data_IF_478160530425
#
_entry.id   IF_478160530425
#
_cell.length_a   1.000
_cell.length_b   1.000
_cell.length_c   1.000
_cell.angle_alpha   90.00
_cell.angle_beta   90.00
_cell.angle_gamma   90.00
#
_symmetry.space_group_name_H-M   'P 1'
#
loop_
_entity.id
_entity.type
_entity.pdbx_description
1 polymer ?
#
# COMPACT_ATOMS: atom_id res chain seq x y z
N UNK A 1 -11.06 -62.01 32.84
CA UNK A 1 -10.84 -62.09 31.48
C UNK A 1 -9.79 -63.22 31.67
N UNK A 2 -9.27 -64.25 30.54
CA UNK A 2 -7.73 -65.02 30.55
C UNK A 2 -7.06 -63.80 30.12
N UNK A 3 -5.79 -63.51 31.29
CA UNK A 3 -5.02 -62.34 30.76
C UNK A 3 -4.17 -62.62 29.31
N UNK A 4 -3.47 -63.77 28.96
CA UNK A 4 -2.71 -64.51 28.00
C UNK A 4 -3.84 -64.81 26.82
N UNK A 5 -4.53 -64.17 26.93
CA UNK A 5 -6.03 -64.15 25.90
C UNK A 5 -5.96 -63.13 25.10
N UNK A 6 -6.77 -63.07 23.82
CA UNK A 6 -6.95 -62.27 22.79
C UNK A 6 -8.46 -62.40 22.91
N UNK A 7 -9.24 -61.34 22.91
CA UNK A 7 -10.75 -61.99 22.60
C UNK A 7 -11.77 -61.16 21.15
N UNK A 8 -10.78 -60.21 20.59
CA UNK A 8 -11.42 -59.83 19.51
C UNK A 8 -10.41 -60.23 18.45
N UNK A 9 -9.53 -60.65 18.21
CA UNK A 9 -8.34 -61.44 17.59
C UNK A 9 -7.61 -60.31 16.63
N UNK A 10 -7.23 -58.78 17.34
CA UNK A 10 -6.86 -58.28 16.74
C UNK A 10 -4.99 -58.22 16.92
N UNK A 11 -4.38 -59.11 17.95
CA UNK A 11 -3.29 -59.14 17.99
C UNK A 11 -2.72 -58.82 19.31
N UNK A 12 -2.91 -57.87 20.18
CA UNK A 12 -3.16 -57.47 21.55
C UNK A 12 -3.50 -58.80 22.53
N UNK A 13 -2.77 -58.28 23.80
CA UNK A 13 -3.55 -59.50 24.37
C UNK A 13 -4.41 -58.65 25.87
N UNK A 14 -5.38 -59.54 26.43
CA UNK A 14 -5.73 -58.59 27.48
C UNK A 14 -5.29 -58.23 28.67
N UNK A 15 -4.02 -58.30 28.59
CA UNK A 15 -3.15 -58.18 29.71
C UNK A 15 -2.73 -56.79 28.93
N UNK A 16 -1.83 -56.77 28.12
CA UNK A 16 -1.50 -55.32 27.28
C UNK A 16 -2.47 -54.66 27.24
N UNK A 17 -4.00 -54.87 26.32
CA UNK A 17 -4.65 -53.77 26.43
C UNK A 17 -5.05 -53.18 27.55
N UNK A 18 -5.36 -54.00 28.29
CA UNK A 18 -5.18 -53.43 30.34
C UNK A 18 -4.23 -52.01 30.38
N UNK A 19 -2.82 -52.34 30.04
CA UNK A 19 -1.94 -51.91 30.60
C UNK A 19 -1.48 -50.42 29.50
N UNK A 20 -2.23 -50.30 27.98
CA UNK A 20 -2.52 -49.03 27.47
C UNK A 20 -3.54 -48.43 27.57
N UNK A 21 -4.69 -49.26 27.87
CA UNK A 21 -6.50 -48.40 28.20
C UNK A 21 -6.88 -48.91 26.87
N UNK A 22 -6.79 -49.47 25.79
CA UNK A 22 -7.78 -50.15 25.08
C UNK A 22 -9.07 -50.67 25.17
N UNK A 23 -9.78 -51.02 24.91
CA UNK A 23 -11.02 -51.89 24.73
C UNK A 23 -11.12 -53.53 24.69
N UNK A 24 -11.16 -54.62 25.32
CA UNK A 24 -11.13 -55.45 25.52
C UNK A 24 -11.44 -56.51 24.97
N UNK A 25 -12.48 -56.16 24.28
CA UNK A 25 -14.10 -56.46 22.97
C UNK A 25 -13.90 -55.75 22.07
N UNK A 26 -13.09 -54.47 21.94
CA UNK A 26 -12.98 -54.18 20.36
C UNK A 26 -11.42 -53.91 19.53
N UNK A 27 -11.52 -54.07 18.19
CA UNK A 27 -9.99 -54.07 17.70
C UNK A 27 -9.81 -53.32 17.65
N UNK A 28 -10.39 -52.33 17.48
CA UNK A 28 -10.49 -50.21 17.17
C UNK A 28 -11.20 -49.98 18.48
N UNK A 29 -10.12 -49.05 18.95
CA UNK A 29 -10.80 -48.42 20.30
C UNK A 29 -10.96 -46.97 19.93
N UNK A 30 -10.69 -46.64 19.38
CA UNK A 30 -11.15 -44.86 18.99
C UNK A 30 -11.84 -45.03 17.56
N UNK A 31 -12.26 -46.05 17.33
CA UNK A 31 -13.23 -46.28 15.55
C UNK A 31 -12.59 -44.90 14.75
N UNK A 32 -11.02 -45.05 14.75
CA UNK A 32 -10.30 -44.60 13.21
C UNK A 32 -11.06 -45.76 11.77
N UNK A 33 -10.91 -47.32 12.31
CA UNK A 33 -10.36 -48.26 11.52
C UNK A 33 -8.96 -48.64 11.16
N UNK A 34 -8.16 -48.60 11.99
CA UNK A 34 -6.64 -49.24 12.65
C UNK A 34 -7.56 -50.24 13.35
N UNK A 35 -6.40 -51.39 13.76
CA UNK A 35 -6.71 -52.26 14.30
C UNK A 35 -5.83 -52.04 15.56
N UNK A 36 -6.18 -51.80 17.23
CA UNK A 36 -5.18 -51.64 18.09
C UNK A 36 -3.83 -51.82 18.40
N UNK A 37 -3.42 -53.49 17.99
CA UNK A 37 -2.77 -54.32 17.81
C UNK A 37 -1.57 -54.08 16.49
N UNK A 38 -1.73 -53.38 15.72
CA UNK A 38 -1.53 -52.93 14.60
C UNK A 38 -0.57 -51.51 14.76
N UNK A 39 -1.89 -50.41 15.13
CA UNK A 39 -0.92 -49.38 15.71
C UNK A 39 0.14 -49.61 16.31
N UNK A 40 -0.09 -50.20 17.83
CA UNK A 40 1.36 -50.30 18.91
C UNK A 40 2.25 -51.41 17.85
N UNK A 41 2.30 -52.39 17.29
CA UNK A 41 3.32 -53.43 16.85
C UNK A 41 4.04 -52.81 15.58
N UNK A 42 3.03 -52.60 14.20
CA UNK A 42 3.31 -52.38 13.28
C UNK A 42 3.36 -50.82 13.10
N UNK A 43 2.78 -50.22 13.27
CA UNK A 43 2.96 -48.38 12.81
C UNK A 43 3.18 -47.12 13.82
N UNK A 44 3.29 -47.38 14.90
CA UNK A 44 3.63 -46.93 16.33
C UNK A 44 2.49 -45.56 16.64
N UNK A 45 1.91 -45.89 15.89
CA UNK A 45 0.22 -44.76 16.95
C UNK A 45 -0.49 -44.67 17.79
N UNK A 46 -1.48 -44.16 18.22
CA UNK A 46 -1.61 -44.41 19.51
C UNK A 46 -3.26 -45.05 19.18
N UNK A 47 -3.51 -46.36 19.47
CA UNK A 47 -4.66 -46.28 19.75
C UNK A 47 -5.49 -46.08 20.60
N UNK A 48 -5.55 -45.13 20.70
CA UNK A 48 -6.92 -43.97 21.62
C UNK A 48 -6.84 -42.67 21.39
N UNK A 49 -6.48 -42.35 20.12
CA UNK A 49 -6.48 -41.36 19.53
C UNK A 49 -6.65 -41.74 17.83
N UNK A 50 -7.39 -40.74 16.92
CA UNK A 50 -7.71 -41.22 15.77
C UNK A 50 -6.89 -40.72 14.66
N UNK A 51 -6.19 -39.84 15.62
CA UNK A 51 -5.02 -38.60 14.97
C UNK A 51 -4.05 -38.52 15.85
N UNK A 52 -3.29 -39.24 15.58
CA UNK A 52 -1.86 -39.61 16.42
C UNK A 52 -0.98 -37.88 16.75
N UNK A 53 -0.73 -37.33 15.89
CA UNK A 53 0.22 -36.18 15.88
C UNK A 53 -0.52 -34.70 16.00
N UNK A 54 -1.92 -34.97 15.60
CA UNK A 54 -2.71 -33.57 15.94
C UNK A 54 -3.14 -33.19 14.82
N UNK A 55 -2.50 -33.36 13.85
CA UNK A 55 -2.40 -32.52 12.25
C UNK A 55 -3.80 -32.08 11.74
N UNK A 56 -4.93 -33.06 12.16
CA UNK A 56 -6.13 -33.37 11.57
C UNK A 56 -6.45 -34.31 10.26
N UNK A 57 -5.33 -34.95 9.99
CA UNK A 57 -5.60 -36.32 9.05
C UNK A 57 -6.09 -37.32 9.93
N UNK A 58 -6.03 -38.56 9.46
CA UNK A 58 -6.31 -39.85 10.51
C UNK A 58 -4.87 -40.51 10.15
N UNK A 59 -4.75 -41.14 11.43
CA UNK A 59 -3.43 -42.58 11.16
C UNK A 59 -4.21 -43.40 9.82
N UNK A 60 -5.63 -43.85 9.87
CA UNK A 60 -5.91 -44.98 8.77
C UNK A 60 -5.43 -44.25 7.52
N UNK A 61 -5.78 -43.13 7.18
CA UNK A 61 -5.55 -42.36 5.99
C UNK A 61 -3.99 -42.06 5.54
N UNK A 62 -3.65 -41.83 6.33
CA UNK A 62 -1.67 -41.26 6.44
C UNK A 62 -1.24 -42.62 5.91
N UNK A 63 -2.23 -43.94 6.49
CA UNK A 63 -1.27 -45.69 6.64
C UNK A 63 -1.64 -45.72 5.24
N UNK A 64 -2.53 -45.46 4.48
CA UNK A 64 -2.62 -45.51 3.05
C UNK A 64 -2.13 -44.45 2.10
N UNK A 65 -2.01 -43.57 2.64
CA UNK A 65 -1.59 -42.14 1.58
C UNK A 65 -0.03 -41.62 1.60
N UNK A 66 0.65 -40.66 1.75
CA UNK A 66 1.80 -40.38 1.23
C UNK A 66 2.55 -39.72 2.55
N UNK A 67 1.48 -38.98 3.27
CA UNK A 67 2.24 -38.46 5.10
C UNK A 67 1.83 -39.51 6.02
N UNK A 68 2.85 -39.16 7.16
CA UNK A 68 2.97 -39.93 8.41
C UNK A 68 2.35 -39.50 9.89
N UNK A 69 1.25 -40.26 9.98
CA UNK A 69 0.80 -40.22 11.44
C UNK A 69 1.64 -40.42 12.82
N UNK A 70 2.64 -39.95 12.98
CA UNK A 70 3.51 -39.93 14.30
C UNK A 70 4.51 -38.76 13.75
N UNK A 71 4.05 -37.55 12.60
CA UNK A 71 4.83 -36.37 12.40
C UNK A 71 4.34 -35.20 11.39
N UNK A 72 3.32 -34.39 12.18
CA UNK A 72 2.22 -33.68 11.42
C UNK A 72 2.40 -32.74 10.45
N UNK A 73 3.94 -32.82 9.58
CA UNK A 73 4.53 -32.04 8.98
C UNK A 73 5.67 -33.05 8.43
N UNK A 74 5.12 -33.33 7.08
CA UNK A 74 6.16 -34.70 6.43
C UNK A 74 7.20 -33.97 6.05
N UNK A 75 7.24 -32.53 5.50
CA UNK A 75 8.77 -32.18 4.89
C UNK A 75 9.52 -31.42 5.12
N UNK A 76 9.07 -31.18 6.78
CA UNK A 76 9.56 -30.19 7.67
C UNK A 76 9.87 -28.65 7.31
N UNK A 77 8.67 -28.27 6.25
CA UNK A 77 8.53 -26.67 5.78
C UNK A 77 7.29 -25.82 6.80
N UNK A 78 7.20 -26.37 7.83
CA UNK A 78 6.18 -25.70 8.63
C UNK A 78 4.89 -25.31 8.85
N UNK A 79 4.43 -25.30 7.65
CA UNK A 79 3.04 -26.37 7.48
C UNK A 79 2.63 -27.31 8.33
N UNK A 80 1.35 -27.68 8.20
CA UNK A 80 0.95 -28.92 8.82
C UNK A 80 0.40 -29.84 7.48
N UNK A 81 0.40 -31.39 7.44
CA UNK A 81 0.10 -32.00 6.40
C UNK A 81 -1.63 -31.57 6.18
N UNK A 82 -2.17 -31.81 7.38
CA UNK A 82 -3.89 -31.61 7.53
C UNK A 82 -3.88 -29.95 7.02
N UNK A 83 -3.88 -28.73 7.44
CA UNK A 83 -4.18 -27.70 6.88
C UNK A 83 -3.49 -27.82 5.12
N UNK A 84 -2.40 -28.05 4.65
CA UNK A 84 -2.07 -28.21 3.52
C UNK A 84 -3.14 -29.14 2.73
N UNK A 85 -3.71 -30.17 2.94
CA UNK A 85 -4.07 -31.21 2.26
C UNK A 85 -6.10 -30.48 2.70
N UNK A 86 -6.59 -30.07 3.17
CA UNK A 86 -7.65 -29.32 3.68
C UNK A 86 -7.94 -27.89 3.15
N UNK A 87 -6.91 -26.84 3.33
CA UNK A 87 -7.31 -25.56 3.58
C UNK A 87 -6.43 -24.96 2.31
N UNK A 88 -4.83 -25.11 2.06
CA UNK A 88 -3.84 -25.04 1.42
C UNK A 88 -4.11 -25.62 -0.08
N UNK A 89 -4.38 -26.50 -0.31
CA UNK A 89 -4.24 -27.42 -1.73
C UNK A 89 -3.15 -27.69 -1.92
N UNK A 90 -2.14 -27.63 -1.10
CA UNK A 90 -0.64 -27.64 -1.71
C UNK A 90 -0.45 -29.47 -1.30
N UNK A 91 0.85 -29.65 -1.53
CA UNK A 91 1.42 -31.16 -1.70
C UNK A 91 2.25 -31.15 -0.80
N UNK A 92 1.79 -32.02 0.73
CA UNK A 92 2.39 -32.13 1.93
C UNK A 92 4.01 -33.03 1.87
N UNK A 93 4.73 -33.27 0.76
CA UNK A 93 5.82 -33.98 0.15
C UNK A 93 6.47 -33.03 -0.73
N UNK A 94 6.33 -31.86 -0.88
CA UNK A 94 7.10 -30.57 -1.68
C UNK A 94 6.89 -29.44 -1.20
N UNK A 95 7.89 -29.20 -0.21
CA UNK A 95 8.28 -27.57 0.79
C UNK A 95 8.45 -26.42 -0.08
N UNK A 96 7.61 -26.29 -1.08
CA UNK A 96 7.42 -25.18 -2.35
C UNK A 96 6.88 -25.26 -3.45
N UNK A 97 5.23 -25.28 -3.13
CA UNK A 97 4.63 -26.30 -4.02
C UNK A 97 4.47 -25.30 -5.60
N UNK A 98 4.78 -24.27 -5.78
CA UNK A 98 4.87 -23.63 -6.63
C UNK A 98 6.27 -23.78 -7.85
N UNK A 99 7.23 -23.68 -6.89
CA UNK A 99 8.96 -23.99 -7.33
C UNK A 99 9.21 -22.55 -7.45
N UNK A 100 9.23 -21.81 -6.41
CA UNK A 100 9.25 -19.95 -6.66
C UNK A 100 10.73 -20.03 -5.95
N UNK A 101 10.90 -20.79 -4.73
CA UNK A 101 11.96 -20.61 -3.79
C UNK A 101 11.46 -20.09 -2.00
N UNK A 102 9.93 -19.80 -2.16
CA UNK A 102 9.48 -19.55 -1.01
C UNK A 102 9.36 -21.05 -0.52
N UNK A 103 8.82 -21.28 1.19
CA UNK A 103 8.03 -22.65 0.97
C UNK A 103 7.21 -22.33 1.76
N UNK A 104 6.23 -22.73 1.62
CA UNK A 104 4.44 -22.79 1.61
C UNK A 104 4.24 -22.59 3.09
N UNK A 105 4.86 -23.12 4.46
CA UNK A 105 4.41 -22.56 5.68
C UNK A 105 4.75 -20.89 5.80
N UNK A 106 6.05 -20.69 5.44
CA UNK A 106 6.15 -19.20 5.54
C UNK A 106 5.34 -18.32 4.85
N UNK A 107 5.19 -18.64 3.36
CA UNK A 107 3.84 -18.14 2.87
C UNK A 107 2.80 -18.02 3.48
N UNK A 108 1.97 -19.17 3.98
CA UNK A 108 0.86 -19.23 4.47
C UNK A 108 1.04 -18.14 6.13
N UNK A 109 2.20 -18.12 7.03
CA UNK A 109 2.33 -17.66 7.84
C UNK A 109 3.32 -16.68 8.29
N UNK A 110 3.86 -15.90 7.35
CA UNK A 110 4.74 -14.63 7.46
C UNK A 110 4.20 -13.91 6.41
N UNK A 111 3.94 -14.09 5.28
CA UNK A 111 3.94 -13.41 4.33
C UNK A 111 2.33 -13.04 3.63
N UNK A 112 1.61 -14.19 3.84
CA UNK A 112 0.65 -13.87 3.27
C UNK A 112 -0.06 -14.09 1.89
N UNK A 113 0.93 -14.82 1.56
CA UNK A 113 0.99 -15.24 -0.40
C UNK A 113 0.21 -16.03 -0.65
N UNK A 114 0.29 -16.55 -1.67
CA UNK A 114 -1.04 -17.55 -2.34
C UNK A 114 0.12 -19.11 -2.70
N UNK A 115 0.55 -19.91 -2.07
CA UNK A 115 1.72 -21.33 -2.49
C UNK A 115 1.11 -21.82 -3.35
N UNK A 116 0.71 -21.35 -4.14
CA UNK A 116 0.14 -22.06 -5.59
C UNK A 116 0.11 -20.94 -6.62
N UNK A 117 0.62 -19.72 -6.19
CA UNK A 117 0.63 -18.53 -7.34
C UNK A 117 2.10 -17.91 -7.36
N UNK A 118 3.17 -18.40 -7.38
CA UNK A 118 4.38 -17.98 -7.60
C UNK A 118 5.04 -16.09 -7.67
N UNK A 119 3.49 -15.46 -8.27
CA UNK A 119 3.44 -14.10 -8.80
C UNK A 119 2.38 -13.58 -8.08
N UNK A 120 2.13 -13.54 -6.53
CA UNK A 120 0.89 -13.49 -6.17
C UNK A 120 0.19 -12.38 -6.44
N UNK A 121 0.46 -11.14 -6.89
CA UNK A 121 -0.20 -10.10 -7.26
C UNK A 121 -0.08 -9.77 -8.60
N UNK A 122 0.54 -10.38 -9.32
CA UNK A 122 0.49 -10.60 -10.45
C UNK A 122 1.39 -9.87 -11.45
N UNK A 123 2.39 -9.03 -10.98
CA UNK A 123 3.50 -7.80 -11.24
C UNK A 123 4.07 -8.34 -12.22
N UNK A 124 4.49 -9.61 -11.94
CA UNK A 124 6.01 -10.36 -13.13
C UNK A 124 7.29 -10.46 -12.01
N UNK A 125 7.48 -9.80 -10.71
CA UNK A 125 8.52 -10.51 -10.04
C UNK A 125 7.87 -12.01 -9.41
N UNK A 126 8.82 -12.98 -9.06
CA UNK A 126 8.14 -14.17 -7.82
C UNK A 126 8.65 -13.50 -7.02
N UNK A 127 7.53 -14.15 -6.00
CA UNK A 127 7.11 -13.58 -4.33
C UNK A 127 8.67 -14.01 -3.25
N UNK A 128 9.65 -14.87 -3.72
CA UNK A 128 10.49 -15.19 -3.36
C UNK A 128 11.94 -14.38 -3.18
N UNK A 129 11.63 -13.58 -4.97
CA UNK A 129 12.73 -12.83 -4.91
C UNK A 129 11.83 -11.28 -4.40
N UNK A 130 11.10 -10.76 -4.15
CA UNK A 130 10.32 -9.95 -4.12
C UNK A 130 11.13 -9.86 -2.18
N UNK A 131 10.76 -10.79 -1.57
CA UNK A 131 11.01 -10.93 -0.48
C UNK A 131 12.20 -11.14 0.12
N UNK A 132 13.16 -11.62 -1.08
CA UNK A 132 14.48 -11.90 -0.69
C UNK A 132 15.86 -11.25 -1.48
N UNK A 133 15.52 -10.61 -2.70
CA UNK A 133 16.63 -9.48 -3.12
C UNK A 133 15.97 -8.30 -3.54
N UNK A 134 14.68 -8.00 -3.29
CA UNK A 134 13.74 -6.38 -4.05
C UNK A 134 13.23 -5.31 -2.61
N UNK A 135 13.25 -6.39 -1.58
CA UNK A 135 13.02 -6.04 -0.17
C UNK A 135 11.42 -5.61 -0.63
N UNK A 136 10.33 -6.21 -1.24
CA UNK A 136 8.90 -5.37 -1.80
C UNK A 136 7.97 -6.06 -1.02
N UNK A 137 6.89 -5.64 -1.51
CA UNK A 137 5.61 -5.93 -0.65
C UNK A 137 4.61 -7.58 -1.58
N UNK A 138 5.06 -8.59 -1.45
CA UNK A 138 4.50 -9.32 -2.68
C UNK A 138 2.73 -9.57 -2.34
N UNK A 139 2.27 -8.40 -1.86
CA UNK A 139 0.96 -8.47 -2.04
C UNK A 139 -0.03 -6.88 -2.48
N UNK A 140 1.48 -6.08 -3.07
CA UNK A 140 1.53 -4.79 -3.53
C UNK A 140 2.07 -4.28 -4.84
N UNK A 141 1.83 -4.78 -5.80
CA UNK A 141 1.98 -4.73 -7.34
C UNK A 141 2.71 -2.97 -8.04
N UNK A 142 3.15 -2.43 -6.84
CA UNK A 142 3.39 -1.01 -6.76
C UNK A 142 3.79 -1.05 -5.44
N UNK A 143 4.89 -1.21 -5.02
CA UNK A 143 5.15 -1.19 -3.46
C UNK A 143 5.73 0.67 -2.62
N UNK A 144 6.05 1.05 -3.52
CA UNK A 144 5.78 2.16 -3.09
C UNK A 144 4.58 3.35 -3.69
N UNK A 145 3.96 2.88 -4.46
CA UNK A 145 3.17 3.80 -4.96
C UNK A 145 3.49 5.27 -5.68
N UNK A 146 4.23 5.09 -6.89
CA UNK A 146 4.44 6.04 -7.51
C UNK A 146 4.37 5.79 -9.01
N UNK A 147 3.68 4.38 -9.41
CA UNK A 147 2.70 4.04 -10.49
C UNK A 147 3.11 2.99 -11.56
N UNK A 148 4.41 2.90 -11.11
CA UNK A 148 5.25 1.55 -12.14
C UNK A 148 4.96 0.39 -10.86
N UNK A 149 4.56 -0.79 -11.86
CA UNK A 149 4.87 -2.08 -10.66
C UNK A 149 6.34 -2.12 -10.46
N UNK A 150 6.96 -3.09 -9.40
CA UNK A 150 7.97 -3.30 -9.00
C UNK A 150 8.57 -4.56 -9.98
N UNK A 151 7.71 -5.43 -10.69
CA UNK A 151 8.67 -5.84 -11.77
C UNK A 151 9.03 -5.23 -13.12
N UNK A 152 8.48 -4.41 -13.42
CA UNK A 152 8.58 -3.30 -14.41
C UNK A 152 10.22 -2.57 -13.64
N UNK A 153 9.64 -2.05 -12.56
CA UNK A 153 10.71 -1.26 -11.78
C UNK A 153 12.28 -1.68 -12.39
N UNK A 154 12.48 -3.18 -11.64
CA UNK A 154 13.19 -3.92 -11.56
C UNK A 154 13.77 -4.36 -12.79
N UNK A 155 12.89 -4.68 -14.15
CA UNK A 155 13.22 -4.55 -15.80
C UNK A 155 13.89 -3.43 -16.14
N UNK A 156 13.76 -2.01 -15.56
CA UNK A 156 14.24 -0.92 -15.61
C UNK A 156 15.58 -0.19 -14.77
N UNK A 157 15.81 -1.13 -13.78
CA UNK A 157 17.08 -0.53 -12.78
C UNK A 157 16.79 0.33 -12.20
N UNK A 158 15.36 0.88 -12.13
CA UNK A 158 14.79 1.33 -10.89
C UNK A 158 14.96 1.25 -9.30
N UNK A 159 14.26 1.66 -8.60
CA UNK A 159 14.13 1.32 -6.92
C UNK A 159 12.81 0.98 -6.44
N UNK A 160 12.20 -0.34 -6.67
CA UNK A 160 10.68 -0.45 -6.45
C UNK A 160 10.26 0.37 -4.96
N UNK A 161 11.43 0.55 -3.90
CA UNK A 161 11.01 0.75 -2.64
C UNK A 161 11.41 2.33 -2.43
N UNK A 162 10.86 2.86 -3.57
CA UNK A 162 11.64 4.92 -3.59
C UNK A 162 11.02 5.52 -4.70
N UNK A 163 9.91 6.38 -3.94
CA UNK A 163 8.34 6.90 -4.79
C UNK A 163 9.09 8.26 -5.45
N UNK A 164 10.04 8.41 -5.76
CA UNK A 164 11.36 9.26 -6.34
C UNK A 164 11.83 9.14 -7.85
N UNK A 165 11.86 8.04 -7.76
CA UNK A 165 13.35 7.67 -8.77
C UNK A 165 12.59 7.69 -10.14
N UNK A 166 11.58 7.24 -10.45
CA UNK A 166 10.83 7.57 -11.89
C UNK A 166 10.46 8.95 -12.21
N UNK A 167 10.62 10.06 -10.88
CA UNK A 167 10.77 11.48 -11.62
C UNK A 167 12.43 11.51 -11.86
N UNK A 168 13.07 10.99 -12.05
CA UNK A 168 14.32 11.50 -12.69
C UNK A 168 14.19 11.03 -13.77
N UNK A 169 13.61 9.90 -14.63
CA UNK A 169 13.20 9.18 -15.89
C UNK A 169 12.28 10.23 -16.82
N UNK A 170 10.74 10.40 -16.19
CA UNK A 170 9.94 11.42 -16.68
C UNK A 170 10.59 12.93 -16.46
N UNK A 171 11.13 13.28 -15.33
CA UNK A 171 11.91 14.44 -16.02
C UNK A 171 12.69 14.45 -17.29
N UNK A 172 13.38 13.26 -17.35
CA UNK A 172 14.14 13.26 -19.02
C UNK A 172 13.17 13.14 -19.93
N UNK A 173 12.56 12.51 -19.87
CA UNK A 173 11.23 12.35 -21.30
C UNK A 173 10.37 13.76 -21.36
N UNK A 174 9.86 13.91 -20.34
CA UNK A 174 9.27 15.07 -20.68
C UNK A 174 9.81 16.65 -20.41
N UNK A 175 10.97 16.84 -19.59
CA UNK A 175 11.46 18.51 -19.18
C UNK A 175 12.57 18.09 -20.45
N UNK A 176 13.37 17.80 -21.06
CA UNK A 176 14.37 17.61 -21.90
C UNK A 176 13.93 17.80 -23.39
N UNK A 177 12.99 16.98 -23.94
CA UNK A 177 11.85 17.59 -25.21
C UNK A 177 11.05 18.84 -24.89
N UNK A 178 10.85 18.65 -23.44
CA UNK A 178 10.23 20.38 -23.28
C UNK A 178 11.15 21.57 -23.70
N UNK A 179 11.96 21.57 -22.82
CA UNK A 179 13.63 22.57 -22.89
C UNK A 179 14.10 22.52 -24.47
N UNK A 180 13.97 21.27 -25.15
CA UNK A 180 14.90 21.15 -26.27
C UNK A 180 13.80 21.78 -27.39
N UNK A 181 12.04 21.92 -27.31
CA UNK A 181 11.08 22.88 -27.74
C UNK A 181 11.13 23.94 -27.51
N UNK A 182 11.07 24.09 -26.69
CA UNK A 182 11.19 25.61 -26.11
C UNK A 182 12.34 26.78 -26.62
N UNK A 183 13.79 25.88 -26.65
CA UNK A 183 15.16 26.53 -27.11
C UNK A 183 14.39 26.34 -28.83
N UNK A 184 14.30 25.49 -29.39
CA UNK A 184 13.72 25.04 -30.97
C UNK A 184 12.66 26.47 -31.45
N UNK A 185 12.06 26.88 -30.66
CA UNK A 185 10.63 27.35 -30.64
C UNK A 185 10.53 28.39 -30.08
N UNK A 186 10.61 28.78 -28.86
CA UNK A 186 10.40 29.82 -27.85
C UNK A 186 11.22 31.07 -27.95
N UNK A 187 12.56 31.00 -29.11
CA UNK A 187 12.88 32.29 -30.10
C UNK A 187 11.66 33.31 -30.43
N UNK A 188 10.42 32.44 -31.11
CA UNK A 188 9.74 33.48 -31.43
C UNK A 188 9.04 34.53 -30.81
N UNK A 189 8.60 34.31 -29.72
CA UNK A 189 7.75 35.02 -29.19
C UNK A 189 8.52 36.70 -28.65
N UNK A 190 9.96 36.46 -28.45
CA UNK A 190 10.61 37.97 -28.13
C UNK A 190 10.56 38.83 -29.75
N UNK A 191 9.68 38.69 -30.82
CA UNK A 191 9.50 39.30 -31.92
C UNK A 191 8.51 40.12 -31.88
N UNK A 192 8.07 40.61 -30.69
CA UNK A 192 6.51 40.67 -31.38
C UNK A 192 6.09 41.98 -30.53
N UNK A 193 7.05 43.13 -29.86
CA UNK A 193 6.40 44.12 -29.41
C UNK A 193 7.37 45.33 -29.86
N UNK A 194 7.43 45.26 -31.04
CA UNK A 194 8.46 46.71 -31.79
C UNK A 194 7.36 46.97 -33.06
N UNK A 195 6.43 48.05 -32.44
CA UNK A 195 5.41 48.04 -34.23
C UNK A 195 4.64 49.10 -32.74
N UNK A 196 4.79 50.59 -32.16
CA UNK A 196 4.18 51.28 -31.65
C UNK A 196 4.07 52.36 -30.61
N UNK A 197 5.36 53.18 -31.16
CA UNK A 197 5.37 54.12 -30.38
C UNK A 197 6.27 54.71 -31.30
N UNK A 198 5.95 56.20 -32.02
CA UNK A 198 6.97 57.06 -32.55
C UNK A 198 7.31 58.18 -31.56
N UNK A 199 8.93 58.38 -31.61
CA UNK A 199 9.16 59.41 -30.91
C UNK A 199 8.81 60.74 -30.55
N UNK A 200 7.91 61.64 -30.38
CA UNK A 200 7.40 62.89 -30.28
C UNK A 200 8.86 63.81 -29.61
N UNK A 201 9.26 64.70 -30.78
CA UNK A 201 10.82 65.78 -30.33
C UNK A 201 10.32 65.94 -28.94
N UNK A 202 11.49 66.45 -28.30
CA UNK A 202 11.83 67.36 -27.30
C UNK A 202 11.34 69.04 -27.28
N UNK A 203 10.58 69.78 -26.76
CA UNK A 203 11.06 71.36 -26.63
C UNK A 203 11.48 71.42 -25.25
N UNK A 204 11.81 73.03 -25.11
CA UNK A 204 12.54 73.46 -23.71
C UNK A 204 11.97 74.74 -23.20
N UNK A 205 12.05 74.03 -21.88
CA UNK A 205 11.17 75.38 -20.49
C UNK A 205 11.85 75.16 -19.51
N UNK A 206 12.49 76.03 -18.94
CA UNK A 206 12.51 76.42 -17.46
C UNK A 206 11.69 76.92 -16.95
N UNK A 207 11.29 77.22 -15.49
CA UNK A 207 12.12 78.04 -14.65
C UNK A 207 11.83 77.91 -13.33
N UNK A 208 12.54 77.28 -11.94
CA UNK A 208 13.00 77.85 -11.08
C UNK A 208 11.71 78.16 -9.96
N UNK A 209 12.06 77.73 -8.44
CA UNK A 209 11.67 78.41 -6.86
C UNK A 209 10.13 77.50 -6.47
N UNK A 210 10.67 77.30 -5.31
CA UNK A 210 11.79 77.57 -4.14
C UNK A 210 11.08 77.41 -3.21
N UNK A 211 11.85 76.61 -2.05
CA UNK A 211 11.63 76.47 -0.56
C UNK A 211 10.02 75.75 0.16
N UNK A 212 10.58 74.52 1.28
CA UNK A 212 11.22 74.74 2.51
C UNK A 212 11.34 73.77 3.46
N UNK A 213 12.54 73.12 3.92
CA UNK A 213 11.92 72.30 5.17
C UNK A 213 11.21 71.01 5.67
N UNK A 214 11.63 70.26 6.45
CA UNK A 214 12.61 69.20 6.43
C UNK A 214 11.94 67.91 6.98
N UNK A 215 12.84 66.73 7.24
CA UNK A 215 14.41 66.78 7.71
C UNK A 215 15.30 65.54 8.56
N UNK A 216 16.35 65.75 8.78
CA UNK A 216 16.67 64.11 9.14
C UNK A 216 16.83 63.04 8.09
N UNK A 217 19.10 62.23 8.42
CA UNK A 217 19.12 61.11 7.77
C UNK A 217 19.93 60.38 8.83
N UNK A 218 20.35 59.50 8.09
CA UNK A 218 20.85 58.78 7.31
C UNK A 218 21.02 57.54 6.59
N UNK A 219 20.68 57.40 5.00
CA UNK A 219 21.47 55.94 4.10
C UNK A 219 22.04 55.32 3.84
N UNK A 220 22.10 54.25 2.96
CA UNK A 220 22.15 54.49 1.69
C UNK A 220 21.57 53.09 0.87
N UNK A 221 21.42 53.33 -0.07
CA UNK A 221 21.47 51.92 -1.57
C UNK A 221 20.75 50.74 -1.14
N UNK A 222 20.40 49.91 -2.31
CA UNK A 222 20.45 50.35 -3.16
C UNK A 222 19.14 49.05 -4.22
N UNK A 223 18.77 49.82 -5.46
CA UNK A 223 18.14 48.88 -6.72
C UNK A 223 16.47 48.21 -5.99
N UNK A 224 15.45 48.94 -7.00
CA UNK A 224 14.36 47.81 -6.83
C UNK A 224 14.35 46.77 -8.36
N UNK A 225 14.06 46.05 -8.28
CA UNK A 225 13.50 45.20 -9.31
C UNK A 225 12.19 44.42 -8.97
N UNK A 226 11.25 44.42 -9.91
CA UNK A 226 9.67 44.61 -10.00
C UNK A 226 9.58 42.97 -8.86
N UNK A 227 8.55 42.72 -8.02
CA UNK A 227 8.22 41.88 -7.36
C UNK A 227 7.19 41.20 -8.05
N UNK A 228 6.86 40.16 -8.64
CA UNK A 228 6.09 39.30 -9.42
C UNK A 228 5.68 38.84 -7.95
N UNK A 229 4.34 39.11 -7.56
CA UNK A 229 3.80 38.39 -6.09
C UNK A 229 4.27 36.87 -6.60
N UNK A 230 4.36 36.67 -5.66
CA UNK A 230 4.32 34.70 -6.09
C UNK A 230 3.10 34.93 -4.88
N UNK A 231 1.77 34.44 -5.75
CA UNK A 231 0.50 34.22 -4.38
C UNK A 231 0.50 33.14 -4.35
N UNK A 232 0.50 32.17 -3.17
CA UNK A 232 0.47 31.10 -2.47
C UNK A 232 -0.69 30.24 -2.78
N UNK A 233 -1.01 28.98 -2.73
CA UNK A 233 -2.00 28.13 -3.22
C UNK A 233 -3.15 28.68 -2.47
N UNK A 234 -3.45 28.69 -1.21
CA UNK A 234 -4.67 29.64 -0.41
C UNK A 234 -5.01 30.50 -1.16
N UNK A 235 -4.40 31.61 -1.35
CA UNK A 235 -4.47 32.93 -2.29
C UNK A 235 -5.05 32.94 -3.66
N UNK A 236 -4.75 31.91 -4.37
CA UNK A 236 -5.42 31.29 -6.33
C UNK A 236 -6.88 30.51 -5.62
N UNK A 237 -6.87 29.89 -4.56
CA UNK A 237 -8.53 29.59 -4.35
C UNK A 237 -9.05 30.41 -3.57
N UNK A 238 -8.73 31.33 -3.06
CA UNK A 238 -9.26 32.51 -2.45
C UNK A 238 -9.89 33.61 -3.67
N UNK A 239 -8.42 33.47 -4.63
CA UNK A 239 -8.81 34.47 -5.97
C UNK A 239 -10.16 33.83 -6.82
N UNK A 240 -10.00 32.30 -7.22
CA UNK A 240 -11.12 32.12 -7.57
C UNK A 240 -12.54 31.77 -7.27
N UNK A 241 -12.46 31.71 -5.75
CA UNK A 241 -13.42 31.44 -5.22
C UNK A 241 -14.76 32.93 -5.22
N UNK A 242 -13.94 34.09 -5.16
CA UNK A 242 -14.14 35.64 -5.47
C UNK A 242 -14.59 35.97 -6.78
N UNK A 243 -13.91 35.39 -7.65
CA UNK A 243 -13.87 35.75 -9.28
C UNK A 243 -14.91 35.20 -9.72
N UNK A 244 -15.66 33.96 -9.09
CA UNK A 244 -17.05 33.41 -9.66
C UNK A 244 -18.15 33.89 -8.90
N UNK A 245 -18.48 34.16 -7.71
CA UNK A 245 -19.19 35.39 -7.49
C UNK A 245 -20.31 34.04 -6.85
N UNK A 246 -19.79 33.11 -5.84
CA UNK A 246 -20.78 32.11 -5.76
C UNK A 246 -19.91 30.58 -5.27
N UNK A 247 -20.60 29.57 -4.73
CA UNK A 247 -20.70 28.38 -4.55
C UNK A 247 -19.91 27.38 -5.89
N UNK A 248 -18.79 27.23 -5.44
CA UNK A 248 -18.05 26.45 -6.65
C UNK A 248 -17.64 24.80 -6.27
N UNK A 249 -18.09 23.72 -7.16
CA UNK A 249 -18.01 22.48 -7.20
C UNK A 249 -16.15 22.35 -6.84
N UNK A 250 -15.85 21.19 -5.99
CA UNK A 250 -14.44 20.98 -6.12
C UNK A 250 -13.86 20.63 -7.13
N UNK A 251 -14.46 20.21 -7.80
CA UNK A 251 -14.09 19.76 -9.10
C UNK A 251 -13.62 20.55 -10.25
N UNK A 252 -14.18 21.65 -10.40
CA UNK A 252 -13.84 22.70 -11.12
C UNK A 252 -12.63 23.87 -10.48
N UNK A 253 -12.53 23.76 -9.31
CA UNK A 253 -11.01 24.13 -8.47
C UNK A 253 -10.29 23.60 -8.99
N UNK A 254 -10.16 21.84 -9.31
CA UNK A 254 -9.03 20.70 -9.97
C UNK A 254 -8.90 21.37 -11.67
N UNK A 255 -10.23 21.72 -12.07
CA UNK A 255 -10.40 21.71 -13.25
C UNK A 255 -8.93 23.39 -13.54
N UNK A 256 -9.96 24.57 -12.83
CA UNK A 256 -8.79 25.72 -13.22
C UNK A 256 -7.56 26.05 -12.75
N UNK A 257 -7.30 24.89 -11.67
CA UNK A 257 -5.49 25.09 -11.05
C UNK A 257 -5.03 23.95 -11.67
N UNK A 258 -5.24 22.93 -12.43
CA UNK A 258 -4.80 22.58 -12.73
C UNK A 258 -4.27 21.34 -11.45
N UNK A 259 -4.66 20.80 -10.41
CA UNK A 259 -3.92 20.34 -9.19
C UNK A 259 -4.57 19.27 -8.80
N UNK A 260 -4.02 17.76 -8.60
CA UNK A 260 -5.13 17.03 -8.34
C UNK A 260 -6.53 16.82 -7.31
N UNK A 261 -7.15 15.91 -7.41
CA UNK A 261 -8.09 15.87 -6.61
C UNK A 261 -7.47 15.86 -4.93
N UNK A 262 -6.65 15.05 -4.77
CA UNK A 262 -6.01 15.05 -3.68
C UNK A 262 -5.47 15.70 -3.16
N UNK A 263 -4.92 17.36 -3.68
CA UNK A 263 -4.43 17.82 -3.18
C UNK A 263 -5.21 19.05 -3.12
N UNK A 264 -6.27 19.39 -3.71
CA UNK A 264 -6.89 19.85 -3.83
C UNK A 264 -8.14 20.08 -2.50
N UNK A 265 -8.24 18.33 -2.02
CA UNK A 265 -8.67 18.34 -0.74
C UNK A 265 -7.86 18.44 0.35
N UNK A 266 -6.66 18.53 0.42
CA UNK A 266 -5.65 18.63 1.46
C UNK A 266 -5.78 20.01 1.73
N UNK A 267 -5.81 21.06 0.49
CA UNK A 267 -5.89 22.21 0.60
C UNK A 267 -7.24 22.55 1.28
N UNK A 268 -8.31 22.39 0.69
CA UNK A 268 -9.39 22.88 1.11
C UNK A 268 -10.21 22.21 2.68
N UNK A 269 -9.64 21.20 3.23
CA UNK A 269 -9.76 20.78 4.65
C UNK A 269 -9.02 21.67 5.22
N UNK A 270 -7.11 22.43 5.36
CA UNK A 270 -6.69 23.32 5.98
C UNK A 270 -7.51 24.39 5.98
N UNK A 271 -7.61 25.02 4.93
CA UNK A 271 -8.91 26.49 4.79
C UNK A 271 -10.23 26.28 5.47
N UNK A 272 -10.81 24.99 5.65
CA UNK A 272 -11.45 24.89 6.35
C UNK A 272 -11.42 24.90 7.77
N UNK A 273 -10.58 24.28 8.35
CA UNK A 273 -9.97 23.85 9.72
C UNK A 273 -9.86 26.11 9.84
N UNK A 274 -8.92 26.86 8.95
CA UNK A 274 -8.66 27.89 9.38
C UNK A 274 -9.74 29.07 9.39
N UNK A 275 -10.72 28.17 8.89
CA UNK A 275 -12.44 29.16 8.71
C UNK A 275 -12.32 29.74 7.36
N UNK A 276 -11.65 30.42 6.56
CA UNK A 276 -11.87 30.99 5.36
C UNK A 276 -12.61 30.50 4.28
N UNK A 277 -13.09 28.94 4.29
CA UNK A 277 -13.91 28.66 3.48
C UNK A 277 -14.89 27.43 4.21
N UNK A 278 -15.86 26.95 3.34
CA UNK A 278 -16.56 26.34 3.95
C UNK A 278 -17.18 24.82 2.90
N UNK A 279 -17.02 23.71 3.25
CA UNK A 279 -17.63 22.96 2.52
C UNK A 279 -18.84 22.27 3.01
N UNK A 280 -19.72 22.43 1.67
CA UNK A 280 -20.86 22.05 1.49
C UNK A 280 -21.25 20.91 0.61
N UNK A 281 -21.42 19.53 0.96
CA UNK A 281 -21.98 18.62 0.34
C UNK A 281 -23.20 18.50 -0.27
N UNK A 282 -23.50 18.58 -1.49
CA UNK A 282 -24.76 18.78 -2.18
C UNK A 282 -24.79 17.75 -3.35
N UNK A 283 -25.84 16.27 -2.64
CA UNK A 283 -26.22 15.61 -3.51
C UNK A 283 -24.81 14.84 -3.42
N UNK A 284 -23.82 14.33 -4.72
CA UNK A 284 -22.93 13.53 -4.67
C UNK A 284 -21.27 14.51 -4.98
N UNK A 285 -21.41 15.96 -5.14
CA UNK A 285 -20.49 16.54 -5.07
C UNK A 285 -20.80 17.84 -3.91
N UNK A 286 -18.87 17.92 -3.97
CA UNK A 286 -18.87 18.93 -2.59
C UNK A 286 -18.42 20.15 -3.55
N UNK A 287 -19.43 21.27 -3.02
CA UNK A 287 -19.39 22.39 -3.24
C UNK A 287 -18.35 23.49 -2.45
N UNK A 288 -17.50 24.12 -2.41
CA UNK A 288 -16.74 25.34 -1.78
C UNK A 288 -17.38 26.44 -2.12
N UNK A 289 -17.34 26.96 -0.69
CA UNK A 289 -18.07 28.62 -0.31
C UNK A 289 -16.89 29.73 0.53
N UNK A 290 -16.83 30.83 0.40
CA UNK A 290 -16.20 31.82 1.42
C UNK A 290 -16.79 31.28 2.37
N UNK A 291 -15.98 31.42 3.65
CA UNK A 291 -16.22 31.57 4.97
C UNK A 291 -17.22 32.78 5.39
N UNK A 292 -18.42 32.78 5.90
CA UNK A 292 -19.25 33.83 6.19
C UNK A 292 -19.41 34.33 7.65
N UNK A 293 -18.06 34.14 8.50
CA UNK A 293 -17.64 34.95 9.43
C UNK A 293 -17.10 36.00 9.42
N UNK A 294 -17.72 37.20 9.78
CA UNK A 294 -17.02 38.69 10.26
C UNK A 294 -16.88 37.97 11.41
N UNK A 295 -16.20 38.88 12.10
CA UNK A 295 -15.61 38.88 13.54
C UNK A 295 -16.49 38.52 14.57
N UNK A 296 -16.70 37.21 15.03
CA UNK A 296 -17.25 37.17 16.16
C UNK A 296 -17.14 38.16 17.19
N UNK A 297 -17.76 38.50 17.73
CA UNK A 297 -17.67 39.91 18.93
C UNK A 297 -17.87 39.12 20.41
N UNK A 298 -16.80 39.70 20.88
CA UNK A 298 -16.54 38.90 22.08
C UNK A 298 -18.26 38.77 22.90
N UNK A 299 -18.03 38.36 23.90
CA UNK A 299 -18.34 37.73 25.39
C UNK A 299 -18.85 39.67 26.21
N UNK A 300 -20.34 39.58 25.93
CA UNK A 300 -20.81 40.15 27.56
C UNK A 300 -21.58 38.84 28.22
N UNK A 301 -21.54 38.78 29.02
CA UNK A 301 -22.20 38.09 30.76
C UNK A 301 -22.34 39.64 30.91
N UNK A 302 -23.86 39.58 31.30
CA UNK A 302 -24.03 40.81 32.36
C UNK A 302 -25.48 40.69 32.75
N UNK A 303 -25.68 39.98 34.40
CA UNK A 303 -27.32 40.29 34.61
C UNK A 303 -28.62 40.01 34.17
#
# INVERSE_FOLDING_TARGET
MNREGDLDDDGLTNEEELELGTEVHSSDTDDDGLDDGKEVDEYGTNPLDADTDDDGIRDSLEIDGPTNATVPDTDDDGLEDGPEVNEHDTDPMDPDSDGDGLEDGPEVHEYGTDPNEADTDGDGLDDAAEVHEHDTDPLEADTDGDGLNDGTEVELGTAPTSPFDVVAAVLFVVVVPGIVLYWKYGGAIAGRLSSGFQPAASDVGARTGGDDRNGASPTPESDGTTTTQILTDEDRVLKLLREHDGPMPQKSLTEETGWSASKVSRLLSNMEEEGEITKITIGRENVVKLGDDGPQTPFRDDE
#
